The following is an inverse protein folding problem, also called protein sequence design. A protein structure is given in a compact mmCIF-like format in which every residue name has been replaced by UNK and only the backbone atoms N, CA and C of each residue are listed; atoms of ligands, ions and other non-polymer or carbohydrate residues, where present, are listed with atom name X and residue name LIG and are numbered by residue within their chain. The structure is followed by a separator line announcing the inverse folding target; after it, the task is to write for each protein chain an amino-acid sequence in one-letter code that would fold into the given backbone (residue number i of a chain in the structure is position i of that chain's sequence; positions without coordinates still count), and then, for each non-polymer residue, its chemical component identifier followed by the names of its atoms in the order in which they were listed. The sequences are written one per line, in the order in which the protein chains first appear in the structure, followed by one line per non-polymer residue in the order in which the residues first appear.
data_IF_670035896610
#
_entry.id   IF_670035896610
#
_cell.length_a   1.000
_cell.length_b   1.000
_cell.length_c   1.000
_cell.angle_alpha   90.00
_cell.angle_beta   90.00
_cell.angle_gamma   90.00
#
_symmetry.space_group_name_H-M   'P 1'
#
loop_
_entity.id
_entity.type
_entity.pdbx_description
1 polymer ?
#
# COMPACT_ATOMS: atom_id res chain seq x y z
N UNK A 1 1.51 -23.02 -11.81
CA UNK A 1 2.42 -22.03 -11.44
C UNK A 1 1.51 -21.00 -11.23
N UNK A 2 1.71 -20.21 -10.27
CA UNK A 2 1.01 -18.78 -9.70
C UNK A 2 2.22 -17.86 -10.59
N UNK A 3 1.30 -17.54 -11.94
CA UNK A 3 2.12 -16.23 -12.91
C UNK A 3 2.02 -15.31 -12.61
N UNK A 4 3.05 -15.13 -11.14
CA UNK A 4 3.53 -13.82 -10.95
C UNK A 4 4.17 -12.40 -12.19
N UNK A 5 4.19 -12.86 -13.31
CA UNK A 5 3.81 -11.60 -13.97
C UNK A 5 2.42 -11.38 -14.34
N UNK A 6 1.44 -11.72 -13.99
CA UNK A 6 0.08 -11.52 -14.86
C UNK A 6 -0.53 -10.35 -13.20
N UNK A 7 0.60 -10.08 -12.42
CA UNK A 7 -0.41 -9.33 -11.27
C UNK A 7 0.91 -8.12 -10.88
N UNK A 8 1.86 -7.70 -11.57
CA UNK A 8 2.30 -6.43 -12.02
C UNK A 8 1.89 -5.75 -12.84
N UNK A 9 0.84 -4.45 -12.98
CA UNK A 9 0.27 -4.42 -13.96
C UNK A 9 1.89 -4.11 -15.04
N UNK A 10 1.68 -4.83 -16.30
CA UNK A 10 2.18 -4.24 -17.35
C UNK A 10 1.86 -3.72 -18.22
N UNK A 11 0.48 -3.45 -18.10
CA UNK A 11 -0.15 -2.18 -19.22
C UNK A 11 0.22 -1.17 -18.79
N UNK A 12 0.44 0.14 -19.26
CA UNK A 12 0.86 1.76 -19.42
C UNK A 12 -0.18 1.60 -18.43
N UNK A 13 -1.55 1.92 -18.67
CA UNK A 13 -2.59 2.19 -17.74
C UNK A 13 -2.09 1.71 -16.16
N UNK A 14 -1.62 0.86 -15.90
CA UNK A 14 -1.51 0.27 -14.35
C UNK A 14 -0.47 0.67 -14.10
N UNK A 15 1.00 0.71 -14.68
CA UNK A 15 2.34 1.27 -14.27
C UNK A 15 1.69 2.74 -13.81
N UNK A 16 1.00 3.78 -15.07
CA UNK A 16 0.95 5.08 -14.73
C UNK A 16 -0.05 5.06 -13.18
N UNK A 17 -1.17 4.05 -12.67
CA UNK A 17 -1.86 4.04 -11.76
C UNK A 17 -0.93 3.39 -10.62
N UNK A 18 -0.16 2.38 -10.55
CA UNK A 18 0.90 2.25 -9.73
C UNK A 18 1.54 3.70 -9.02
N UNK A 19 2.28 4.47 -10.20
CA UNK A 19 3.08 5.33 -9.79
C UNK A 19 2.27 6.73 -9.16
N UNK A 20 1.02 7.08 -9.71
CA UNK A 20 0.45 8.13 -9.01
C UNK A 20 -0.32 7.40 -7.71
N UNK A 21 -0.55 6.02 -7.42
CA UNK A 21 -1.12 5.78 -6.08
C UNK A 21 0.38 5.74 -5.18
N UNK A 22 1.48 5.06 -5.41
CA UNK A 22 2.57 5.39 -4.64
C UNK A 22 2.86 6.62 -4.31
N UNK A 23 2.75 7.59 -5.20
CA UNK A 23 3.05 9.36 -4.73
C UNK A 23 2.40 9.73 -4.05
N UNK A 24 0.85 8.98 -3.81
CA UNK A 24 -0.21 9.65 -3.15
C UNK A 24 -0.37 9.09 -1.32
N UNK A 25 -0.01 7.92 -1.52
CA UNK A 25 0.27 6.85 -0.81
C UNK A 25 1.74 7.77 0.39
N UNK A 26 2.10 8.33 -0.48
CA UNK A 26 3.67 9.22 0.54
C UNK A 26 3.57 9.74 0.65
N UNK A 27 3.17 10.99 0.18
CA UNK A 27 2.46 12.37 0.69
C UNK A 27 1.22 12.19 1.49
N UNK A 28 0.59 10.86 1.72
CA UNK A 28 -0.24 10.75 2.64
C UNK A 28 0.35 10.03 4.19
N UNK A 29 1.50 9.41 4.02
CA UNK A 29 2.15 9.02 5.04
C UNK A 29 3.33 10.20 5.36
N UNK A 30 3.86 11.25 4.67
CA UNK A 30 4.31 12.55 4.82
C UNK A 30 3.23 12.96 6.04
N UNK A 31 2.28 13.45 5.09
CA UNK A 31 1.35 14.30 5.72
C UNK A 31 0.81 13.69 7.27
N UNK A 32 0.73 12.60 7.72
CA UNK A 32 0.11 11.48 8.89
C UNK A 32 1.46 11.46 9.70
N UNK A 33 3.12 11.69 9.06
CA UNK A 33 4.02 11.68 9.85
C UNK A 33 4.27 13.19 11.02
N UNK A 34 4.00 14.36 9.85
CA UNK A 34 4.21 16.05 10.32
C UNK A 34 2.52 16.00 11.09
N UNK A 35 1.67 15.20 11.20
CA UNK A 35 0.71 15.51 12.32
C UNK A 35 0.81 14.88 13.34
N UNK A 36 0.71 13.49 13.35
CA UNK A 36 0.70 12.37 14.23
C UNK A 36 2.37 11.76 14.78
N UNK A 37 3.13 11.49 13.94
CA UNK A 37 4.55 11.05 14.59
C UNK A 37 5.95 12.44 13.80
N UNK A 38 5.99 13.29 14.81
CA UNK A 38 7.25 14.08 14.66
C UNK A 38 8.41 12.96 14.36
N UNK A 39 9.11 13.06 13.25
CA UNK A 39 10.60 12.82 13.07
C UNK A 39 10.49 11.40 12.32
N UNK A 40 10.16 11.17 11.97
CA UNK A 40 10.41 9.98 10.56
C UNK A 40 10.98 10.34 9.45
N UNK A 41 11.72 9.67 9.42
CA UNK A 41 13.12 10.23 8.34
C UNK A 41 11.94 9.31 6.79
N UNK A 42 11.85 10.89 5.89
CA UNK A 42 11.07 10.88 4.83
C UNK A 42 11.66 9.66 3.66
N UNK A 43 12.90 9.01 3.81
CA UNK A 43 13.29 8.17 3.04
C UNK A 43 12.46 6.88 3.34
N UNK A 44 12.64 6.65 4.21
CA UNK A 44 11.87 5.44 4.82
C UNK A 44 10.55 5.45 4.69
N UNK A 45 9.79 6.69 4.80
CA UNK A 45 8.54 6.72 4.26
C UNK A 45 7.86 6.21 2.86
N UNK A 46 8.90 6.72 2.16
CA UNK A 46 9.11 6.12 0.71
C UNK A 46 9.40 5.21 0.24
N UNK A 47 9.95 4.51 0.85
CA UNK A 47 10.86 2.80 1.20
C UNK A 47 9.46 2.14 1.53
N UNK A 48 8.47 3.03 2.57
CA UNK A 48 7.25 2.26 3.13
C UNK A 48 6.05 2.06 1.88
N UNK A 49 5.98 3.45 1.66
CA UNK A 49 4.82 3.51 0.14
C UNK A 49 5.26 2.63 -1.14
N UNK A 50 6.85 2.46 -1.41
CA UNK A 50 6.75 1.75 -2.58
C UNK A 50 6.56 -0.21 -2.25
N UNK A 51 7.24 -0.51 -0.93
CA UNK A 51 7.07 -1.86 -0.37
C UNK A 51 5.55 -2.02 -0.59
N UNK A 52 4.90 -1.38 0.62
CA UNK A 52 3.56 -1.88 0.58
C UNK A 52 2.72 -2.05 -0.66
N UNK A 53 2.92 -1.37 -1.75
CA UNK A 53 2.16 -1.33 -2.96
C UNK A 53 2.41 -2.82 -3.27
N UNK A 54 3.55 -3.00 -3.35
CA UNK A 54 3.95 -4.53 -4.11
C UNK A 54 3.69 -5.65 -3.68
N UNK A 55 4.32 -5.55 -2.20
CA UNK A 55 4.04 -6.24 -1.21
C UNK A 55 2.17 -7.04 -0.60
N UNK A 56 1.47 -6.00 -0.97
CA UNK A 56 0.08 -6.13 -0.25
C UNK A 56 -0.14 -7.13 -1.13
N UNK A 57 -0.52 -6.53 -2.57
CA UNK A 57 -1.26 -7.50 -4.15
C UNK A 57 -0.37 -8.88 -4.24
N UNK A 58 0.50 -9.13 -4.05
CA UNK A 58 1.69 -10.25 -4.38
C UNK A 58 1.10 -11.42 -3.02
N UNK A 59 1.42 -10.81 -1.50
CA UNK A 59 1.10 -11.40 -0.68
C UNK A 59 -0.73 -11.79 -0.49
N UNK A 60 -1.36 -10.93 -1.07
CA UNK A 60 -2.92 -11.23 -0.99
C UNK A 60 -3.02 -12.55 -1.89
N UNK A 61 -2.59 -12.47 -3.40
CA UNK A 61 -2.79 -12.99 -4.04
C UNK A 61 -2.60 -14.47 -4.14
N UNK A 62 -1.20 -14.72 -3.33
CA UNK A 62 -0.67 -16.11 -3.47
C UNK A 62 -1.35 -16.60 -2.23
N UNK A 63 -1.72 -15.97 -1.27
CA UNK A 63 -2.66 -16.42 -0.13
C UNK A 63 -4.26 -16.79 -0.38
N UNK A 64 -4.49 -16.11 -1.40
CA UNK A 64 -5.97 -16.27 -1.99
C UNK A 64 -6.12 -17.48 -3.10
N UNK A 65 -5.06 -17.88 -3.32
CA UNK A 65 -4.51 -19.05 -4.32
C UNK A 65 -4.64 -20.50 -3.45
N UNK A 66 -4.50 -20.83 -1.96
CA UNK A 66 -4.23 -21.51 -1.28
C UNK A 66 -5.48 -21.31 -0.27
N UNK A 67 -6.14 -20.76 0.39
CA UNK A 67 -6.90 -20.24 1.24
C UNK A 67 -7.99 -19.23 1.19
N UNK A 68 -10.05 -20.06 0.86
CA UNK A 68 -10.89 -19.07 0.85
C UNK A 68 -10.83 -18.48 1.97
N UNK A 69 -10.48 -17.58 2.43
CA UNK A 69 -10.85 -16.76 3.42
C UNK A 69 -11.67 -15.55 3.27
N UNK A 70 -12.85 -15.53 3.74
CA UNK A 70 -13.42 -14.22 3.94
C UNK A 70 -12.98 -12.68 4.02
N UNK A 71 -13.33 -11.80 3.29
CA UNK A 71 -12.60 -10.36 3.48
C UNK A 71 -10.78 -10.49 2.88
N UNK A 72 -10.07 -11.28 2.61
CA UNK A 72 -8.69 -11.54 2.63
C UNK A 72 -7.97 -9.95 2.32
N UNK A 73 -9.13 -9.34 0.95
CA UNK A 73 -8.44 -8.74 0.22
C UNK A 73 -8.57 -7.31 1.00
N UNK A 74 -8.77 -7.21 2.22
CA UNK A 74 -8.90 -6.38 3.10
C UNK A 74 -7.80 -6.24 4.33
N UNK A 75 -8.09 -7.34 4.94
CA UNK A 75 -7.36 -7.95 5.82
C UNK A 75 -5.73 -7.85 6.09
N UNK A 76 -5.37 -8.45 4.88
CA UNK A 76 -4.30 -8.65 4.26
C UNK A 76 -3.22 -7.62 4.10
N UNK A 77 -4.01 -6.47 3.39
CA UNK A 77 -2.61 -4.95 3.13
C UNK A 77 -2.82 -4.28 4.34
N UNK A 78 -3.81 -4.65 5.52
CA UNK A 78 -3.61 -3.96 7.01
C UNK A 78 -2.41 -4.58 7.34
N UNK A 79 -2.86 -5.86 7.46
CA UNK A 79 -1.66 -6.33 8.15
C UNK A 79 0.00 -6.12 7.30
N UNK A 80 0.10 -6.02 6.32
CA UNK A 80 1.54 -5.46 5.54
C UNK A 80 2.03 -4.37 5.96
N UNK A 81 0.95 -3.27 6.03
CA UNK A 81 1.39 -2.00 6.54
C UNK A 81 1.35 -1.62 8.27
N UNK A 82 1.13 -2.95 8.64
CA UNK A 82 1.30 -2.72 10.13
C UNK A 82 2.79 -3.27 9.92
N UNK A 83 2.91 -4.85 9.91
CA UNK A 83 4.57 -5.16 9.70
C UNK A 83 5.68 -3.77 9.13
N UNK A 84 5.33 -2.90 8.16
CA UNK A 84 5.99 -2.20 7.54
C UNK A 84 6.41 -0.96 8.55
N UNK A 85 4.84 -0.55 8.99
CA UNK A 85 5.14 0.55 9.86
C UNK A 85 5.89 0.35 11.22
N UNK A 86 5.87 -1.23 11.79
CA UNK A 86 6.94 -1.41 12.69
C UNK A 86 8.54 -1.46 11.83
N UNK A 87 8.29 -1.69 11.31
CA UNK A 87 10.30 -2.37 10.49
C UNK A 87 10.83 -0.73 10.19
N UNK A 88 9.91 -0.12 9.95
CA UNK A 88 10.43 1.46 9.19
C UNK A 88 10.01 2.77 10.37
N UNK A 89 9.13 2.67 10.60
CA UNK A 89 9.09 3.75 11.95
C UNK A 89 9.28 3.39 13.47
N UNK A 90 10.98 3.66 13.57
CA UNK A 90 11.31 2.81 14.89
C UNK A 90 11.27 4.01 15.94
N UNK A 91 10.95 5.24 15.41
CA UNK A 91 11.40 6.67 15.85
C UNK A 91 10.54 6.94 16.97
N UNK A 92 8.74 5.98 16.76
CA UNK A 92 7.76 6.39 17.48
C UNK A 92 7.30 5.26 18.28
N UNK A 93 6.10 5.80 19.52
CA UNK A 93 5.80 4.49 20.09
C UNK A 93 4.60 3.63 19.33
N UNK A 94 4.35 2.90 19.59
CA UNK A 94 3.50 1.31 19.06
C UNK A 94 2.13 2.31 18.33
N UNK A 95 1.20 3.19 19.36
CA UNK A 95 0.47 3.68 19.14
C UNK A 95 0.39 4.73 18.35
N UNK A 96 1.37 5.45 18.06
CA UNK A 96 1.59 6.56 16.91
C UNK A 96 2.05 5.69 15.57
N UNK A 97 2.27 4.92 15.98
CA UNK A 97 3.08 3.97 14.36
C UNK A 97 1.57 3.37 13.96
N UNK A 98 0.95 2.59 14.23
CA UNK A 98 -0.38 2.08 14.34
C UNK A 98 -1.36 3.32 13.56
N UNK A 99 -1.72 4.59 14.24
CA UNK A 99 -2.56 5.30 13.48
C UNK A 99 -1.73 6.13 12.28
N UNK A 100 -0.30 6.60 12.39
CA UNK A 100 0.61 6.39 10.66
C UNK A 100 -0.37 5.33 9.41
N UNK A 101 0.15 4.23 9.86
CA UNK A 101 -0.04 2.85 9.59
C UNK A 101 -1.81 2.97 8.83
N UNK A 102 -2.89 3.13 9.48
CA UNK A 102 -3.83 3.00 9.39
C UNK A 102 -4.31 4.04 8.89
N UNK A 103 -3.82 5.15 8.50
CA UNK A 103 -3.90 6.94 7.31
C UNK A 103 -3.49 5.88 6.17
N UNK A 104 -2.57 5.58 6.03
CA UNK A 104 -2.05 4.96 5.06
C UNK A 104 -2.45 3.74 4.56
N UNK A 105 -2.96 2.77 5.31
CA UNK A 105 -4.26 1.87 4.82
C UNK A 105 -5.37 2.43 4.31
N UNK A 106 -5.85 3.27 4.87
CA UNK A 106 -7.24 3.71 4.46
C UNK A 106 -7.03 4.41 3.24
N UNK A 107 -6.18 5.38 2.71
CA UNK A 107 -5.68 6.24 1.66
C UNK A 107 -5.34 4.80 0.59
N UNK A 108 -4.87 4.16 0.88
CA UNK A 108 -4.30 2.85 0.23
C UNK A 108 -6.04 2.14 -0.42
N UNK A 109 -6.59 1.68 0.42
CA UNK A 109 -7.82 1.08 -0.05
C UNK A 109 -8.74 2.24 -0.40
N UNK A 110 -9.20 3.35 -0.05
CA UNK A 110 -9.71 3.99 -1.42
C UNK A 110 -9.04 4.30 -3.02
N UNK A 111 -7.67 4.47 -2.38
CA UNK A 111 -6.97 4.44 -3.81
C UNK A 111 -7.42 3.27 -4.76
N UNK A 112 -6.73 1.98 -3.90
CA UNK A 112 -7.26 0.84 -4.65
C UNK A 112 -8.53 0.54 -5.23
N UNK A 113 -9.96 1.18 -4.53
CA UNK A 113 -11.10 0.76 -5.38
C UNK A 113 -11.75 1.65 -5.92
N UNK A 114 -11.10 3.39 -5.90
CA UNK A 114 -11.99 4.32 -6.57
C UNK A 114 -10.96 4.86 -7.67
N UNK A 115 -9.91 5.24 -7.13
CA UNK A 115 -8.76 5.69 -8.28
C UNK A 115 -7.94 4.42 -9.20
N UNK A 116 -7.98 3.65 -9.15
CA UNK A 116 -7.17 2.76 -9.72
C UNK A 116 -8.28 2.14 -10.88
N UNK A 117 -9.24 1.75 -10.43
CA UNK A 117 -10.23 1.79 -11.67
C UNK A 117 -10.30 2.39 -12.95
N UNK A 118 -11.01 4.26 -11.67
CA UNK A 118 -10.45 4.75 -13.22
C UNK A 118 -9.55 5.29 -13.77
N UNK A 119 -7.97 5.19 -13.62
CA UNK A 119 -7.41 5.57 -14.28
C UNK A 119 -6.87 4.40 -15.26
N UNK A 120 -6.94 3.37 -15.16
CA UNK A 120 -7.27 1.95 -15.81
C UNK A 120 -8.28 2.04 -17.36
N UNK A 121 -9.30 2.66 -16.28
CA UNK A 121 -10.50 2.94 -17.61
C UNK A 121 -10.45 4.17 -18.49
N UNK A 122 -9.23 5.05 -18.53
CA UNK A 122 -8.77 6.36 -18.88
C UNK A 122 -7.93 5.86 -20.11
N UNK A 123 -6.65 5.11 -19.17
CA UNK A 123 -5.47 4.49 -20.51
C UNK A 123 -5.99 2.62 -20.40
N UNK A 124 -6.44 2.06 -21.19
CA UNK A 124 -6.88 0.93 -21.47
C UNK A 124 -5.82 -0.07 -22.33
N UNK A 125 -4.80 0.83 -22.57
CA UNK A 125 -3.13 0.39 -22.68
C UNK A 125 -2.53 -0.05 -22.30
#
# INVERSE_FOLDING_TARGET
MVDILSFVPMTLGGIIATLVNVLIIFLALVIADKVIAHNVNVKRLLIMALIAFFLAPIIGSLIAGYVAIPYIGLILPLIVWIILGELLIKEADMKTKLKVVVVAFVVYTFLSLYLTPVIISLLPF
#
